data_IF_333561811822
#
_entry.id   IF_333561811822
#
_cell.length_a   1.000
_cell.length_b   1.000
_cell.length_c   1.000
_cell.angle_alpha   90.00
_cell.angle_beta   90.00
_cell.angle_gamma   90.00
#
_symmetry.space_group_name_H-M   'P 1'
#
loop_
_entity.id
_entity.type
_entity.pdbx_description
1 polymer ?
#
# COMPACT_ATOMS: atom_id res chain seq x y z
N UNK A 1 -46.41 21.61 15.08
CA UNK A 1 -46.36 20.37 14.70
C UNK A 1 -45.72 20.00 13.28
N UNK A 2 -45.95 20.84 12.30
CA UNK A 2 -45.40 20.39 11.04
C UNK A 2 -44.46 20.48 10.47
N UNK A 3 -43.60 21.66 11.18
CA UNK A 3 -41.98 22.52 11.42
C UNK A 3 -41.32 21.11 11.99
N UNK A 4 -41.70 20.56 13.46
CA UNK A 4 -40.94 19.62 14.12
C UNK A 4 -40.70 18.12 13.37
N UNK A 5 -41.96 17.96 12.61
CA UNK A 5 -42.02 17.08 11.95
C UNK A 5 -40.59 16.86 10.29
N UNK A 6 -40.79 18.28 9.74
CA UNK A 6 -39.40 18.12 8.75
C UNK A 6 -38.34 18.31 9.48
N UNK A 7 -38.23 18.54 10.67
CA UNK A 7 -36.49 18.42 11.64
C UNK A 7 -36.45 17.08 11.62
N UNK A 8 -37.54 16.47 12.61
CA UNK A 8 -37.14 15.17 12.56
C UNK A 8 -36.52 14.35 11.43
N UNK A 9 -37.34 14.24 10.06
CA UNK A 9 -37.18 13.85 8.94
C UNK A 9 -35.34 14.36 8.32
N UNK A 10 -35.24 15.25 8.42
CA UNK A 10 -33.69 16.25 8.24
C UNK A 10 -32.59 14.85 8.90
N UNK A 11 -32.96 15.10 10.66
CA UNK A 11 -31.91 14.84 10.87
C UNK A 11 -31.85 13.38 10.98
N UNK A 12 -32.93 12.40 11.03
CA UNK A 12 -32.85 11.45 10.55
C UNK A 12 -32.15 10.78 8.87
N UNK A 13 -32.26 11.62 8.30
CA UNK A 13 -31.61 11.51 6.73
C UNK A 13 -30.27 11.69 6.63
N UNK A 14 -29.69 12.67 7.95
CA UNK A 14 -28.28 12.98 8.00
C UNK A 14 -27.25 11.57 8.50
N UNK A 15 -28.28 11.12 9.93
CA UNK A 15 -27.53 10.03 10.17
C UNK A 15 -27.45 8.12 9.52
N UNK A 16 -28.37 8.45 8.31
CA UNK A 16 -28.52 7.41 7.72
C UNK A 16 -26.96 7.90 6.74
N UNK A 17 -27.27 8.65 5.83
CA UNK A 17 -26.44 8.88 5.07
C UNK A 17 -24.76 8.79 6.17
N UNK A 18 -24.77 9.50 7.29
CA UNK A 18 -23.23 9.04 8.12
C UNK A 18 -23.05 7.93 8.56
N UNK A 19 -23.87 6.85 8.54
CA UNK A 19 -23.71 5.45 8.90
C UNK A 19 -22.94 4.65 6.93
N UNK A 20 -23.51 4.94 6.54
CA UNK A 20 -22.28 5.08 4.83
C UNK A 20 -21.46 5.51 5.31
N UNK A 21 -20.79 6.04 5.01
CA UNK A 21 -19.21 6.38 5.16
C UNK A 21 -18.64 5.58 6.38
N UNK A 22 -18.48 4.32 6.08
CA UNK A 22 -17.50 3.49 6.66
C UNK A 22 -16.98 2.90 4.67
N UNK A 23 -16.26 3.50 5.01
CA UNK A 23 -15.32 3.67 3.65
C UNK A 23 -14.35 2.54 4.74
N UNK A 24 -14.14 2.03 4.77
CA UNK A 24 -13.41 0.29 5.29
C UNK A 24 -12.45 1.21 4.74
N UNK A 25 -11.28 1.83 5.19
CA UNK A 25 -9.84 1.97 4.74
C UNK A 25 -9.37 0.75 4.41
N UNK A 26 -9.28 0.42 2.92
CA UNK A 26 -8.87 -0.94 2.55
C UNK A 26 -7.16 -0.72 2.93
N UNK A 27 -6.61 -1.00 4.22
CA UNK A 27 -5.71 -1.19 4.47
C UNK A 27 -4.79 -1.77 3.39
N UNK A 28 -3.53 -1.21 2.90
CA UNK A 28 -3.14 -1.73 1.90
C UNK A 28 -2.66 -2.52 2.78
N UNK A 29 -2.28 -3.96 2.10
CA UNK A 29 -1.73 -4.97 2.48
C UNK A 29 -0.23 -4.84 2.82
N UNK A 30 -0.31 -5.29 4.52
CA UNK A 30 1.31 -5.03 4.74
C UNK A 30 1.86 -5.50 4.08
N UNK A 31 2.05 -6.72 2.71
CA UNK A 31 3.01 -7.45 1.91
C UNK A 31 3.76 -6.47 0.88
N UNK A 32 2.86 -5.51 0.84
CA UNK A 32 2.82 -4.45 -0.49
C UNK A 32 4.46 -3.33 -0.36
N UNK A 33 4.14 -3.12 1.84
CA UNK A 33 5.21 -1.93 2.22
C UNK A 33 6.26 -2.60 2.35
N UNK A 34 6.00 -4.15 3.29
CA UNK A 34 7.25 -4.91 3.38
C UNK A 34 7.10 -6.66 2.61
N UNK A 35 7.82 -6.97 1.70
CA UNK A 35 7.80 -7.63 0.85
C UNK A 35 7.80 -9.28 1.68
N UNK A 36 8.46 -8.91 2.86
CA UNK A 36 8.96 -10.54 3.33
C UNK A 36 7.90 -10.70 4.41
N UNK A 37 6.54 -9.88 4.63
CA UNK A 37 5.21 -9.92 4.99
C UNK A 37 4.33 -10.92 4.51
N UNK A 38 4.73 -11.28 3.00
CA UNK A 38 3.96 -10.94 1.78
C UNK A 38 3.29 -12.74 1.90
N UNK A 39 2.41 -13.53 1.90
CA UNK A 39 2.09 -14.53 1.74
C UNK A 39 3.00 -15.50 0.80
N UNK A 40 3.20 -16.80 0.84
CA UNK A 40 3.89 -17.51 -0.32
C UNK A 40 5.01 -17.91 0.13
N UNK A 41 5.68 -18.28 1.24
CA UNK A 41 7.18 -19.07 1.46
C UNK A 41 8.08 -17.94 1.69
N UNK A 42 9.29 -18.02 1.31
CA UNK A 42 10.84 -17.61 1.48
C UNK A 42 10.60 -16.59 0.84
N UNK A 43 10.76 -15.17 1.10
CA UNK A 43 11.03 -14.30 -0.19
C UNK A 43 12.98 -13.68 -0.38
N UNK A 44 13.23 -13.36 -1.76
CA UNK A 44 14.18 -12.87 -1.60
C UNK A 44 14.95 -11.66 -0.55
N UNK A 45 15.95 -11.87 0.23
CA UNK A 45 16.97 -10.94 0.94
C UNK A 45 15.58 -10.46 2.11
N UNK A 46 14.68 -11.36 2.34
CA UNK A 46 13.99 -11.55 3.89
C UNK A 46 14.54 -12.48 4.45
N UNK A 47 15.40 -11.91 6.12
CA UNK A 47 16.06 -13.13 7.00
C UNK A 47 14.57 -13.72 7.84
N UNK A 48 14.78 -14.87 7.85
CA UNK A 48 14.15 -15.55 9.09
C UNK A 48 13.96 -15.18 10.93
N UNK A 49 15.75 -14.44 10.62
CA UNK A 49 15.86 -13.63 11.55
C UNK A 49 15.38 -12.67 11.64
N UNK A 50 14.35 -11.99 12.47
CA UNK A 50 14.18 -10.41 12.37
C UNK A 50 14.82 -9.38 13.16
N UNK A 51 15.90 -10.02 14.07
CA UNK A 51 17.00 -9.37 14.07
C UNK A 51 18.43 -9.14 13.21
N UNK A 52 18.28 -10.14 12.18
CA UNK A 52 19.61 -9.57 11.22
C UNK A 52 19.02 -8.56 10.75
N UNK A 53 20.60 -7.88 10.10
CA UNK A 53 20.80 -6.55 8.90
C UNK A 53 19.79 -6.86 7.69
N UNK A 54 19.27 -5.94 7.31
CA UNK A 54 18.67 -6.42 5.93
C UNK A 54 19.41 -6.67 4.70
N UNK A 55 19.59 -7.18 4.08
CA UNK A 55 20.29 -7.95 3.13
C UNK A 55 20.04 -7.77 1.62
N UNK A 56 20.88 -7.89 0.68
CA UNK A 56 20.29 -7.28 -1.20
C UNK A 56 19.52 -8.45 -1.17
N UNK A 57 18.48 -8.11 -1.87
CA UNK A 57 17.90 -9.31 -2.78
C UNK A 57 18.31 -9.59 -3.53
N UNK A 58 18.56 -9.31 -4.44
CA UNK A 58 19.87 -9.15 -6.01
C UNK A 58 20.90 -8.72 -5.75
N UNK A 59 21.91 -8.78 -6.39
CA UNK A 59 23.01 -8.17 -6.85
C UNK A 59 22.77 -7.01 -7.65
N UNK A 60 22.92 -5.73 -7.73
CA UNK A 60 22.86 -4.40 -8.21
C UNK A 60 23.54 -4.42 -9.95
N UNK A 61 23.26 -4.86 -11.15
CA UNK A 61 24.14 -4.82 -11.79
C UNK A 61 23.62 -4.20 -13.10
N UNK A 62 23.00 -2.85 -12.32
CA UNK A 62 22.55 -2.09 -13.36
C UNK A 62 23.28 -1.52 -13.94
N UNK A 63 23.65 -1.72 -15.45
CA UNK A 63 24.66 -0.70 -16.30
C UNK A 63 24.04 -0.69 -17.42
N UNK A 64 24.83 0.13 -18.39
CA UNK A 64 24.18 -0.09 -20.06
C UNK A 64 25.66 -1.13 -20.42
N UNK A 65 24.54 -2.32 -21.11
CA UNK A 65 24.79 -3.51 -21.80
C UNK A 65 25.30 -3.25 -23.47
N UNK A 66 26.13 -3.86 -24.04
CA UNK A 66 26.95 -3.25 -25.36
C UNK A 66 24.90 -3.12 -26.29
N UNK A 67 24.31 -3.81 -26.15
CA UNK A 67 22.60 -4.27 -26.82
C UNK A 67 21.82 -3.09 -26.26
N UNK A 68 22.42 -2.50 -24.93
CA UNK A 68 21.57 -1.50 -24.38
C UNK A 68 21.59 -0.11 -25.05
N UNK A 69 22.56 -0.14 -26.53
CA UNK A 69 22.83 1.22 -27.04
C UNK A 69 22.82 2.58 -26.69
N UNK A 70 23.30 2.48 -25.10
CA UNK A 70 23.20 3.86 -23.97
C UNK A 70 24.63 4.57 -24.31
N UNK A 71 24.21 5.68 -24.55
CA UNK A 71 25.09 7.12 -24.82
C UNK A 71 26.56 6.56 -23.80
N UNK A 72 27.32 6.78 -24.51
CA UNK A 72 29.10 6.19 -23.93
C UNK A 72 28.73 8.05 -23.26
N UNK A 73 28.77 8.56 -21.94
CA UNK A 73 29.45 9.56 -21.38
C UNK A 73 30.90 9.24 -21.58
N UNK A 74 31.30 10.00 -21.95
CA UNK A 74 32.78 9.80 -22.46
C UNK A 74 33.53 11.34 -21.10
N UNK A 75 34.28 10.19 -20.72
CA UNK A 75 34.95 11.47 -19.07
C UNK A 75 35.35 13.21 -19.48
#
# INVERSE_FOLDING_TARGET
MKRLLLCLVLIISMVVLRGGTGAAASNIDAGVLDPCKKPGGPHPGCNPDAKAPPQEANKYEHGCNQEDHCRSGGN
#
